data_IF_748316433138
#
_entry.id   IF_748316433138
#
_cell.length_a   1.000
_cell.length_b   1.000
_cell.length_c   1.000
_cell.angle_alpha   90.00
_cell.angle_beta   90.00
_cell.angle_gamma   90.00
#
_symmetry.space_group_name_H-M   'P 1'
#
loop_
_entity.id
_entity.type
_entity.pdbx_description
1 polymer ?
#
# COMPACT_ATOMS: atom_id res chain seq x y z
N UNK A 1 -15.71 25.16 0.83
CA UNK A 1 -17.57 25.71 0.80
C UNK A 1 -17.74 23.81 1.56
N UNK A 2 -17.52 22.58 0.27
CA UNK A 2 -18.20 21.87 0.76
C UNK A 2 -17.76 21.35 1.93
N UNK A 3 -16.49 21.08 2.12
CA UNK A 3 -15.80 20.89 3.42
C UNK A 3 -16.16 21.21 4.46
N UNK A 4 -16.55 22.46 4.26
CA UNK A 4 -16.59 23.26 5.43
C UNK A 4 -18.13 22.83 6.30
N UNK A 5 -19.01 22.66 5.11
CA UNK A 5 -20.61 22.02 5.60
C UNK A 5 -20.27 20.56 6.01
N UNK A 6 -18.99 19.94 5.62
CA UNK A 6 -19.29 18.51 5.76
C UNK A 6 -18.99 18.35 7.43
N UNK A 7 -17.97 19.50 7.82
CA UNK A 7 -17.34 19.25 9.45
C UNK A 7 -18.27 19.99 9.86
N UNK A 8 -19.21 20.72 9.54
CA UNK A 8 -20.26 21.51 10.36
C UNK A 8 -21.71 20.09 10.39
N UNK A 9 -21.60 19.75 9.70
CA UNK A 9 -22.56 18.77 9.57
C UNK A 9 -22.14 17.17 10.56
N UNK A 10 -20.84 17.72 10.67
CA UNK A 10 -19.96 16.09 11.28
C UNK A 10 -20.53 16.63 13.04
N UNK A 11 -19.60 18.01 13.20
CA UNK A 11 -20.16 18.87 14.14
C UNK A 11 -21.33 18.69 15.50
N UNK A 12 -22.44 18.89 14.28
CA UNK A 12 -23.75 19.07 14.62
C UNK A 12 -24.58 17.57 15.26
N UNK A 13 -23.70 16.20 14.36
CA UNK A 13 -24.14 14.65 15.04
C UNK A 13 -23.32 14.88 16.22
N UNK A 14 -22.40 15.72 16.26
CA UNK A 14 -21.88 14.70 18.24
C UNK A 14 -20.56 14.51 17.61
N UNK A 15 -19.81 14.42 16.30
CA UNK A 15 -18.85 14.06 15.87
C UNK A 15 -17.40 15.12 16.08
N UNK A 16 -16.31 14.75 16.90
CA UNK A 16 -15.39 15.52 16.67
C UNK A 16 -14.64 15.95 15.22
N UNK A 17 -14.03 16.47 15.04
CA UNK A 17 -13.27 16.99 14.22
C UNK A 17 -11.69 16.60 14.68
N UNK A 18 -10.89 15.62 14.09
CA UNK A 18 -8.95 15.23 14.53
C UNK A 18 -8.53 16.07 13.58
N UNK A 19 -7.44 16.54 14.64
CA UNK A 19 -6.34 17.49 13.44
C UNK A 19 -5.33 16.60 12.83
N UNK A 20 -5.06 15.59 13.63
CA UNK A 20 -4.40 14.78 12.89
C UNK A 20 -4.63 13.83 13.45
N UNK A 21 -4.96 12.58 12.17
CA UNK A 21 -5.34 11.53 12.11
C UNK A 21 -4.08 10.63 12.27
N UNK A 22 -3.00 10.76 11.86
CA UNK A 22 -2.09 9.84 12.54
C UNK A 22 -1.03 9.56 13.37
N UNK A 23 -1.73 10.24 14.32
CA UNK A 23 -0.83 10.36 15.58
C UNK A 23 -1.51 8.93 16.69
N UNK A 24 -2.14 8.28 16.41
CA UNK A 24 -2.85 6.89 16.23
C UNK A 24 -4.34 7.00 17.00
N UNK A 25 -4.68 8.02 17.04
CA UNK A 25 -6.35 8.10 17.43
C UNK A 25 -7.27 8.91 16.06
N UNK A 26 -7.31 7.77 15.15
CA UNK A 26 -7.93 8.37 13.85
C UNK A 26 -9.76 8.73 14.28
N UNK A 27 -10.72 8.85 15.72
CA UNK A 27 -11.84 8.32 15.57
C UNK A 27 -12.29 10.31 15.52
N UNK A 28 -12.87 10.07 14.27
CA UNK A 28 -13.62 11.17 14.19
C UNK A 28 -13.94 11.74 12.53
N UNK A 29 -14.34 12.80 12.57
CA UNK A 29 -14.11 14.02 11.41
C UNK A 29 -12.96 14.62 10.70
N UNK A 30 -11.93 14.01 10.17
CA UNK A 30 -10.73 14.01 9.68
C UNK A 30 -10.66 15.06 8.18
N UNK A 31 -9.64 15.82 8.32
CA UNK A 31 -8.80 15.48 7.00
C UNK A 31 -7.53 14.45 6.49
N UNK A 32 -7.65 14.28 5.70
CA UNK A 32 -6.51 13.23 5.70
C UNK A 32 -5.57 13.65 4.70
N UNK A 33 -3.74 14.20 5.28
CA UNK A 33 -3.03 14.19 3.89
C UNK A 33 -3.30 12.98 3.13
N UNK A 34 -2.25 13.20 2.01
CA UNK A 34 -2.61 12.43 0.76
C UNK A 34 -1.07 12.19 0.30
N UNK A 35 -0.95 11.23 -0.50
CA UNK A 35 0.41 10.72 -0.84
C UNK A 35 0.71 11.36 -2.19
N UNK A 36 1.25 13.15 -2.00
CA UNK A 36 1.03 14.15 -3.31
C UNK A 36 2.76 14.82 -2.57
N UNK A 37 3.03 14.57 -3.69
CA UNK A 37 4.31 16.04 -3.67
C UNK A 37 3.67 17.34 -3.65
N UNK A 38 3.60 18.07 -3.00
CA UNK A 38 3.34 19.39 -2.85
C UNK A 38 4.13 20.72 -3.77
N UNK A 39 5.08 20.33 -4.46
CA UNK A 39 6.09 21.19 -5.09
C UNK A 39 5.22 20.95 -6.20
N UNK A 40 5.48 19.67 -7.09
CA UNK A 40 5.35 19.15 -8.21
C UNK A 40 3.95 19.01 -8.66
N UNK A 41 2.58 18.79 -7.16
CA UNK A 41 1.12 18.26 -7.00
C UNK A 41 1.02 17.29 -8.04
N UNK A 42 2.01 16.36 -7.97
CA UNK A 42 2.05 14.86 -8.55
C UNK A 42 1.68 13.75 -7.65
N UNK A 43 1.55 12.65 -7.74
CA UNK A 43 1.52 11.42 -7.35
C UNK A 43 2.70 11.31 -6.62
N UNK A 44 2.85 11.09 -4.92
CA UNK A 44 3.87 10.61 -4.25
C UNK A 44 4.17 8.98 -4.59
N UNK A 45 4.83 8.32 -4.91
CA UNK A 45 4.32 6.52 -5.00
C UNK A 45 5.94 5.99 -4.77
N UNK A 46 6.05 5.01 -4.76
CA UNK A 46 7.45 3.87 -4.47
C UNK A 46 8.51 4.33 -5.31
N UNK A 47 8.26 4.41 -6.70
CA UNK A 47 9.37 4.45 -7.18
C UNK A 47 9.60 5.98 -8.04
N UNK A 48 8.81 6.97 -7.00
CA UNK A 48 9.72 8.47 -7.23
C UNK A 48 10.01 8.80 -5.94
N UNK A 49 9.66 8.06 -4.67
CA UNK A 49 10.28 8.09 -3.21
C UNK A 49 11.93 7.57 -2.98
N UNK A 50 11.61 6.29 -3.09
CA UNK A 50 12.80 5.12 -3.17
C UNK A 50 13.78 4.96 -4.14
N UNK A 51 12.68 4.74 -6.18
CA UNK A 51 13.63 4.17 -6.58
C UNK A 51 14.65 5.58 -7.64
N UNK A 52 13.84 6.67 -8.18
CA UNK A 52 15.07 7.55 -8.50
C UNK A 52 16.02 8.55 -8.10
N UNK A 53 16.04 8.03 -6.33
CA UNK A 53 17.09 8.38 -5.65
C UNK A 53 18.04 7.76 -5.74
N UNK A 54 18.47 6.10 -6.08
CA UNK A 54 18.75 5.24 -5.62
C UNK A 54 19.16 4.64 -7.80
N UNK A 55 18.67 5.08 -8.22
CA UNK A 55 18.59 4.42 -9.94
C UNK A 55 20.63 4.35 -10.42
N UNK A 56 20.66 5.56 -9.64
CA UNK A 56 22.21 5.12 -10.49
C UNK A 56 23.59 4.41 -9.70
N UNK A 57 23.14 4.02 -8.66
CA UNK A 57 23.40 3.38 -7.98
C UNK A 57 24.05 1.69 -8.38
N UNK A 58 25.51 1.86 -8.91
CA UNK A 58 25.90 0.21 -9.79
C UNK A 58 25.82 -1.04 -9.58
N UNK A 59 25.20 -1.53 -8.21
CA UNK A 59 24.65 -2.16 -7.31
C UNK A 59 23.66 -1.81 -7.21
N UNK A 60 22.68 -2.15 -7.80
CA UNK A 60 21.03 -1.87 -7.70
C UNK A 60 20.72 -2.27 -9.34
N UNK A 61 20.16 -3.49 -9.29
CA UNK A 61 19.78 -4.23 -10.76
C UNK A 61 18.54 -3.86 -10.45
N UNK A 62 17.42 -3.26 -11.61
CA UNK A 62 16.06 -3.20 -11.61
C UNK A 62 15.43 -3.78 -12.96
N UNK A 63 15.17 -5.43 -13.24
CA UNK A 63 14.36 -5.59 -14.24
C UNK A 63 13.15 -5.99 -14.24
N UNK A 64 12.66 -4.86 -15.15
CA UNK A 64 10.81 -4.88 -15.52
C UNK A 64 10.76 -5.61 -15.94
N UNK A 65 8.89 -5.81 -16.25
CA UNK A 65 8.61 -6.74 -16.79
C UNK A 65 8.46 -8.53 -17.00
N UNK A 66 9.40 -8.79 -16.00
CA UNK A 66 9.52 -10.10 -15.48
C UNK A 66 8.57 -10.66 -14.33
N UNK A 67 7.99 -11.27 -14.51
CA UNK A 67 7.56 -12.31 -13.29
C UNK A 67 8.14 -13.18 -12.71
N UNK A 68 8.41 -13.28 -11.33
CA UNK A 68 8.88 -14.65 -10.46
C UNK A 68 7.71 -16.29 -10.79
N UNK A 69 7.84 -16.64 -11.32
CA UNK A 69 7.19 -18.15 -11.40
C UNK A 69 7.30 -18.79 -9.84
N UNK A 70 8.64 -19.21 -9.32
CA UNK A 70 9.03 -20.23 -8.77
C UNK A 70 10.62 -20.08 -7.74
N UNK A 71 10.18 -20.19 -6.47
CA UNK A 71 11.45 -19.97 -5.49
C UNK A 71 12.36 -21.26 -6.10
N UNK A 72 14.01 -21.03 -5.72
CA UNK A 72 14.72 -22.21 -6.13
C UNK A 72 15.27 -22.70 -4.95
N UNK A 73 14.47 -23.82 -4.35
CA UNK A 73 14.94 -24.31 -2.83
C UNK A 73 16.42 -25.51 -3.04
N UNK A 74 16.97 -25.47 -1.78
CA UNK A 74 17.89 -26.37 -1.35
C UNK A 74 17.75 -27.27 0.08
N UNK A 75 18.20 -28.36 -0.04
CA UNK A 75 17.79 -28.95 1.39
C UNK A 75 19.38 -28.60 1.93
N UNK A 76 19.84 -28.09 2.76
CA UNK A 76 20.84 -27.98 3.55
C UNK A 76 20.53 -29.04 5.23
N UNK A 77 21.43 -28.91 6.18
CA UNK A 77 21.95 -29.23 7.44
C UNK A 77 20.31 -28.54 8.37
N UNK A 78 20.14 -27.44 8.16
CA UNK A 78 19.29 -26.77 8.84
C UNK A 78 17.79 -26.72 8.23
N UNK A 79 17.63 -27.11 7.14
CA UNK A 79 16.34 -27.52 6.61
C UNK A 79 16.52 -26.87 5.21
N UNK A 80 15.34 -26.05 4.77
CA UNK A 80 15.09 -25.62 3.42
C UNK A 80 16.04 -24.33 3.29
N UNK A 81 16.77 -23.90 2.29
CA UNK A 81 17.21 -22.29 1.93
C UNK A 81 16.67 -22.26 0.75
N UNK A 82 16.14 -21.15 0.14
CA UNK A 82 15.90 -20.79 -0.97
C UNK A 82 17.32 -19.70 -1.29
N UNK A 83 17.81 -20.42 -2.42
CA UNK A 83 18.77 -20.54 -3.17
C UNK A 83 18.68 -19.08 -4.06
N UNK A 84 17.83 -18.79 -4.47
CA UNK A 84 17.32 -17.67 -5.77
C UNK A 84 15.88 -18.27 -6.39
N UNK A 85 15.38 -17.77 -7.66
CA UNK A 85 14.19 -17.69 -8.05
C UNK A 85 14.35 -17.61 -9.51
N UNK A 86 13.43 -18.37 -10.00
CA UNK A 86 12.89 -18.21 -11.57
C UNK A 86 11.85 -17.40 -11.94
N UNK A 87 11.88 -16.79 -13.45
CA UNK A 87 11.27 -15.83 -13.87
C UNK A 87 11.31 -16.08 -15.11
N UNK A 88 10.04 -15.01 -15.95
CA UNK A 88 9.72 -15.18 -17.28
C UNK A 88 8.63 -13.98 -17.44
N UNK A 89 8.69 -13.32 -18.77
CA UNK A 89 7.90 -12.38 -19.03
C UNK A 89 6.99 -12.46 -19.12
N UNK A 90 6.58 -13.76 -18.88
CA UNK A 90 5.18 -14.38 -19.39
C UNK A 90 4.73 -16.22 -19.15
N UNK A 91 4.00 -16.78 -19.11
CA UNK A 91 3.91 -17.47 -19.75
C UNK A 91 4.56 -18.72 -20.54
N UNK A 92 4.64 -17.75 -22.18
CA UNK A 92 5.14 -18.55 -23.56
C UNK A 92 6.57 -17.66 -23.55
N UNK A 93 7.07 -17.51 -22.42
CA UNK A 93 8.36 -16.86 -22.48
C UNK A 93 9.31 -18.16 -22.16
N UNK A 94 10.70 -18.02 -22.37
CA UNK A 94 11.87 -18.88 -21.70
C UNK A 94 11.97 -18.28 -20.42
N UNK A 95 11.88 -19.97 -19.74
CA UNK A 95 12.54 -19.24 -17.85
C UNK A 95 14.11 -18.77 -17.78
N UNK A 96 14.20 -17.77 -17.12
CA UNK A 96 15.64 -17.73 -16.42
C UNK A 96 15.53 -17.31 -14.93
N UNK A 97 16.55 -17.85 -14.48
CA UNK A 97 17.28 -18.10 -12.78
C UNK A 97 18.11 -16.83 -12.56
N UNK A 98 18.17 -16.28 -11.32
CA UNK A 98 19.21 -15.93 -10.72
C UNK A 98 18.88 -16.23 -9.36
N UNK A 99 20.20 -16.33 -8.82
CA UNK A 99 20.65 -16.82 -7.25
C UNK A 99 21.23 -15.71 -6.58
N UNK A 100 20.71 -15.86 -5.41
CA UNK A 100 21.03 -15.14 -4.22
C UNK A 100 22.01 -15.39 -3.34
N UNK A 101 23.01 -14.92 -3.11
CA UNK A 101 24.22 -14.97 -2.44
C UNK A 101 23.84 -14.77 -0.49
N UNK A 102 22.98 -14.44 -0.42
CA UNK A 102 22.02 -14.42 1.08
C UNK A 102 20.83 -14.38 0.97
N UNK A 103 19.72 -13.44 0.68
CA UNK A 103 19.01 -14.10 0.65
C UNK A 103 17.77 -13.29 -0.22
N UNK A 104 16.63 -14.43 -0.51
CA UNK A 104 15.23 -13.41 -1.07
C UNK A 104 14.50 -12.93 -0.84
N UNK A 105 14.12 -11.74 -0.95
CA UNK A 105 12.66 -10.76 -0.17
C UNK A 105 11.59 -11.15 -0.83
N UNK A 106 10.70 -11.43 -0.56
CA UNK A 106 9.55 -11.73 -1.08
C UNK A 106 8.39 -10.62 -1.27
N UNK A 107 8.26 -9.73 -2.25
CA UNK A 107 7.51 -7.85 -2.17
C UNK A 107 6.67 -8.25 -3.19
N UNK A 108 6.05 -9.34 -4.10
CA UNK A 108 5.35 -9.91 -4.46
C UNK A 108 3.56 -8.91 -3.93
N UNK A 109 3.66 -8.49 -2.95
CA UNK A 109 2.25 -8.07 -2.26
C UNK A 109 1.39 -9.61 -1.80
N UNK A 110 0.26 -9.19 -1.09
CA UNK A 110 -0.10 -9.63 0.04
C UNK A 110 -1.10 -11.29 -1.04
N UNK A 111 -1.40 -11.06 -2.32
CA UNK A 111 -1.98 -11.46 -3.34
C UNK A 111 -1.19 -12.99 -3.80
N UNK A 112 -0.26 -11.87 -4.25
CA UNK A 112 0.95 -12.66 -5.42
C UNK A 112 2.12 -13.69 -4.27
N UNK A 113 2.19 -13.00 -2.81
CA UNK A 113 3.32 -13.48 -2.31
C UNK A 113 3.07 -14.89 -1.58
N UNK A 114 1.97 -15.51 -1.06
CA UNK A 114 1.43 -16.55 -0.90
C UNK A 114 1.39 -17.89 -1.97
N UNK A 115 0.19 -17.07 -3.45
CA UNK A 115 0.50 -17.51 -3.88
C UNK A 115 1.95 -18.37 -5.07
N UNK A 116 2.68 -17.05 -4.68
CA UNK A 116 4.57 -17.89 -5.51
C UNK A 116 4.96 -19.05 -4.31
N UNK A 117 4.94 -18.40 -3.07
CA UNK A 117 5.31 -19.67 -2.36
C UNK A 117 4.72 -21.01 -2.65
N UNK A 118 3.38 -21.01 -2.41
CA UNK A 118 2.77 -22.29 -3.16
C UNK A 118 3.37 -23.21 -4.51
N UNK A 119 3.30 -22.23 -5.52
CA UNK A 119 3.97 -22.83 -6.59
C UNK A 119 5.34 -23.09 -6.03
N UNK A 120 6.03 -22.80 -5.58
CA UNK A 120 7.35 -23.39 -4.94
C UNK A 120 7.34 -24.44 -3.57
N UNK A 121 6.04 -24.81 -3.46
CA UNK A 121 6.37 -26.31 -3.29
C UNK A 121 6.15 -25.54 -1.25
N UNK A 122 6.00 -23.99 -0.78
CA UNK A 122 5.37 -23.34 0.50
C UNK A 122 4.22 -23.55 0.56
N UNK A 123 3.56 -24.59 1.39
CA UNK A 123 2.14 -24.33 1.91
C UNK A 123 1.49 -25.22 2.37
N UNK A 124 -0.38 -26.06 2.26
CA UNK A 124 -0.39 -26.24 2.64
C UNK A 124 -0.87 -27.45 1.69
N UNK A 125 -0.11 -29.46 2.33
CA UNK A 125 0.61 -29.95 1.21
C UNK A 125 -0.94 -30.97 0.61
N UNK A 126 -2.31 -31.07 1.43
CA UNK A 126 -2.79 -31.02 0.73
C UNK A 126 -3.33 -30.54 -0.71
N UNK A 127 -3.51 -29.13 0.01
CA UNK A 127 -3.87 -28.15 -1.33
C UNK A 127 -2.57 -28.36 -2.65
N UNK A 128 -1.37 -28.64 -1.67
CA UNK A 128 -0.30 -28.73 -3.24
C UNK A 128 -0.17 -29.81 -4.17
N UNK A 129 -1.06 -30.90 -3.37
CA UNK A 129 -0.98 -32.28 -3.77
C UNK A 129 -2.03 -32.16 -5.06
N UNK A 130 -2.96 -31.49 -4.71
CA UNK A 130 -4.39 -31.62 -5.52
C UNK A 130 -3.83 -30.38 -7.14
N UNK A 131 -2.46 -29.75 -6.88
CA UNK A 131 -2.31 -29.34 -7.99
C UNK A 131 -1.11 -29.72 -8.69
N UNK A 132 -0.47 -31.10 -8.33
CA UNK A 132 0.76 -31.95 -8.46
C UNK A 132 1.66 -31.01 -8.10
N UNK A 133 1.63 -30.26 -6.91
CA UNK A 133 2.81 -29.48 -6.49
C UNK A 133 3.79 -30.12 -5.81
N UNK A 134 5.18 -30.49 -5.62
CA UNK A 134 5.59 -31.17 -4.26
C UNK A 134 5.69 -30.53 -3.18
N UNK A 135 5.44 -30.97 -2.18
CA UNK A 135 5.28 -30.35 -1.19
C UNK A 135 7.12 -30.00 -0.76
N UNK A 136 8.17 -28.86 -0.32
CA UNK A 136 8.85 -28.64 -0.14
C UNK A 136 8.96 -28.09 1.95
N UNK A 137 7.65 -27.12 2.11
CA UNK A 137 7.68 -27.25 3.38
C UNK A 137 5.99 -27.40 3.51
N UNK A 138 5.50 -27.93 4.61
CA UNK A 138 4.04 -27.93 5.19
C UNK A 138 3.85 -26.41 6.03
N UNK A 139 3.42 -25.41 5.31
CA UNK A 139 3.20 -24.53 5.90
C UNK A 139 1.71 -23.79 5.64
N UNK A 140 0.73 -24.43 6.32
CA UNK A 140 -0.63 -24.25 5.87
C UNK A 140 -1.34 -22.63 5.97
N UNK A 141 -0.40 -22.12 6.66
CA UNK A 141 -1.11 -20.54 6.83
C UNK A 141 -0.47 -19.90 5.63
N UNK A 142 -0.05 -20.01 4.94
CA UNK A 142 0.34 -19.66 3.59
C UNK A 142 -0.74 -19.35 2.72
N UNK A 143 -1.21 -18.21 2.41
CA UNK A 143 -2.68 -17.71 1.50
C UNK A 143 -4.07 -17.85 2.55
N UNK A 144 -3.86 -18.38 3.70
CA UNK A 144 -4.76 -18.15 5.00
C UNK A 144 -5.13 -16.88 5.13
N UNK A 145 -5.88 -16.17 6.16
CA UNK A 145 -6.21 -15.52 6.67
C UNK A 145 -5.92 -13.80 6.00
N UNK A 146 -6.76 -14.17 5.00
CA UNK A 146 -6.64 -12.66 3.85
C UNK A 146 -7.88 -11.86 4.28
N UNK A 147 -7.66 -10.47 4.99
CA UNK A 147 -8.24 -9.53 5.22
C UNK A 147 -8.52 -8.04 4.40
N UNK A 148 -9.42 -7.72 4.18
CA UNK A 148 -9.74 -6.61 3.17
C UNK A 148 -10.98 -5.70 3.58
N UNK A 149 -11.24 -4.37 3.25
CA UNK A 149 -11.59 -3.53 3.21
C UNK A 149 -13.30 -3.45 2.51
N UNK A 150 -14.14 -3.86 2.73
CA UNK A 150 -15.15 -3.66 1.20
C UNK A 150 -15.69 -2.78 1.32
N UNK A 151 -15.92 -2.17 0.28
CA UNK A 151 -15.59 -0.75 -0.48
C UNK A 151 -16.90 -0.45 -0.67
N UNK A 152 -18.24 0.52 0.50
CA UNK A 152 -19.53 0.42 -0.38
C UNK A 152 -19.26 2.25 -0.58
N UNK A 153 -20.05 2.51 -1.42
CA UNK A 153 -19.95 4.03 -1.94
C UNK A 153 -21.63 4.49 -2.27
N UNK A 154 -21.95 5.18 -1.32
CA UNK A 154 -23.11 6.61 -1.28
C UNK A 154 -23.06 7.83 -2.01
N UNK A 155 -24.17 8.05 -3.11
CA UNK A 155 -23.77 9.20 -3.72
C UNK A 155 -25.03 9.81 -3.53
N UNK A 156 -25.35 10.74 -2.89
CA UNK A 156 -26.35 11.59 -2.99
C UNK A 156 -25.65 13.57 -4.10
N UNK A 157 -26.98 14.13 -4.51
CA UNK A 157 -27.06 15.38 -4.40
C UNK A 157 -27.36 16.26 -3.87
N UNK A 158 -26.68 17.44 -3.12
CA UNK A 158 -27.29 18.23 -2.50
C UNK A 158 -27.51 19.63 -2.92
N UNK A 159 -28.74 19.97 -3.05
CA UNK A 159 -28.94 21.41 -3.76
C UNK A 159 -28.91 22.23 -2.49
N UNK A 160 -27.86 22.82 -2.67
CA UNK A 160 -27.58 24.38 -1.67
C UNK A 160 -28.50 25.25 -2.00
N UNK A 161 -29.73 25.51 -1.25
CA UNK A 161 -30.82 26.57 -1.07
C UNK A 161 -30.12 27.94 -0.38
N UNK A 162 -29.97 29.11 -1.78
CA UNK A 162 -29.54 30.11 -1.05
C UNK A 162 -29.80 30.75 0.15
N UNK A 163 -29.48 30.30 0.86
CA UNK A 163 -29.60 31.34 2.83
C UNK A 163 -29.91 32.88 2.31
N UNK A 164 -31.10 33.34 2.70
CA UNK A 164 -31.36 34.23 2.51
C UNK A 164 -30.28 35.04 3.64
N UNK A 165 -29.20 36.21 3.33
CA UNK A 165 -28.52 36.63 4.15
C UNK A 165 -28.13 36.04 5.86
N UNK A 166 -27.65 35.02 6.14
CA UNK A 166 -27.30 35.38 7.67
C UNK A 166 -26.14 36.09 7.34
N UNK A 167 -25.99 37.57 7.95
CA UNK A 167 -25.03 38.04 7.98
C UNK A 167 -23.96 37.56 9.48
N UNK A 168 -22.92 36.69 8.66
CA UNK A 168 -22.45 35.72 9.43
C UNK A 168 -21.11 36.97 9.85
N UNK A 169 -21.57 37.43 11.62
CA UNK A 169 -20.17 38.30 12.36
C UNK A 169 -18.97 37.03 12.07
N UNK A 170 -18.56 36.56 11.44
CA UNK A 170 -17.14 35.48 11.50
C UNK A 170 -16.48 37.04 11.33
N UNK A 171 -15.53 36.98 11.92
CA UNK A 171 -14.47 38.02 11.79
C UNK A 171 -13.55 36.99 10.87
N UNK A 172 -13.19 37.63 9.97
CA UNK A 172 -12.44 36.75 8.87
C UNK A 172 -11.07 37.80 9.02
N UNK A 173 -10.48 37.83 10.12
CA UNK A 173 -9.37 38.45 10.33
C UNK A 173 -7.80 37.48 11.06
N UNK A 174 -8.35 37.04 11.41
CA UNK A 174 -7.52 35.54 12.54
C UNK A 174 -7.44 34.35 11.97
N UNK A 175 -7.90 33.89 11.22
CA UNK A 175 -7.32 32.39 10.34
C UNK A 175 -6.88 32.52 9.19
N UNK A 176 -5.57 32.86 10.12
CA UNK A 176 -4.09 32.89 8.99
C UNK A 176 -4.12 31.73 7.86
N UNK A 177 -4.36 31.72 6.65
CA UNK A 177 -3.42 30.63 6.01
C UNK A 177 -1.93 30.82 6.22
N UNK A 178 -1.39 30.35 7.56
CA UNK A 178 0.34 30.18 7.78
C UNK A 178 0.06 29.65 5.94
N UNK A 179 1.28 30.04 5.53
CA UNK A 179 1.66 29.27 4.21
C UNK A 179 2.97 28.49 5.00
N UNK A 180 3.28 27.31 4.06
CA UNK A 180 3.71 25.59 4.48
C UNK A 180 4.91 26.15 5.18
N UNK A 181 5.28 27.58 5.49
CA UNK A 181 7.34 27.53 5.50
C UNK A 181 7.26 27.57 7.03
N UNK A 182 6.23 27.50 7.67
CA UNK A 182 6.31 28.38 8.93
C UNK A 182 6.07 26.86 10.38
N UNK A 183 5.84 26.10 9.92
CA UNK A 183 5.22 24.96 10.84
C UNK A 183 6.98 23.99 11.69
N UNK A 184 8.09 24.17 10.79
CA UNK A 184 9.09 23.70 11.66
C UNK A 184 9.79 24.54 12.16
N UNK A 185 9.89 25.27 13.03
CA UNK A 185 10.95 26.37 14.37
C UNK A 185 9.73 25.89 15.20
N UNK A 186 9.63 24.84 16.11
CA UNK A 186 9.19 24.46 17.61
C UNK A 186 9.73 23.35 17.80
#
# INVERSE_FOLDING_TARGET
>A
MLVEYFFASMKYLGIRKVFDSLNGDANGALWNPQSLDPDTKTRSNSRTAYWNSASNRTNLHLLTGQQVTRLITKLNNDGVAIIGVEYAAGSNFSRSTVLAAKEVILAAGAIHSPQLLQLSGIGSSPLLEQFGIETVVHLPGVGANFQDHPLLRASTTCRLLKQKSIKSSVNWGNSGYLPFREQFDQ
#
